data_IF_404163244907
#
_entry.id   IF_404163244907
#
_cell.length_a   1.000
_cell.length_b   1.000
_cell.length_c   1.000
_cell.angle_alpha   90.00
_cell.angle_beta   90.00
_cell.angle_gamma   90.00
#
_symmetry.space_group_name_H-M   'P 1'
#
loop_
_entity.id
_entity.type
_entity.pdbx_description
1 polymer ?
#
# COMPACT_ATOMS: atom_id res chain seq x y z
N UNK A 1 19.66 40.50 23.69
CA UNK A 1 19.05 39.92 22.13
C UNK A 1 18.88 38.33 22.58
N UNK A 2 17.72 37.90 22.56
CA UNK A 2 17.73 36.31 22.97
C UNK A 2 17.50 35.76 21.24
N UNK A 3 18.09 35.59 20.57
CA UNK A 3 18.06 34.51 18.93
C UNK A 3 16.94 33.40 19.47
N UNK A 4 15.87 33.56 18.98
CA UNK A 4 15.24 32.95 18.58
C UNK A 4 15.76 31.82 17.57
N UNK A 5 16.03 30.50 18.37
CA UNK A 5 16.50 29.36 17.66
C UNK A 5 14.76 28.88 16.70
N UNK A 6 15.10 29.47 15.44
CA UNK A 6 13.59 28.41 14.89
C UNK A 6 13.88 26.93 14.86
N UNK A 7 13.01 26.34 15.46
CA UNK A 7 13.23 24.82 15.45
C UNK A 7 13.16 24.83 13.46
N UNK A 8 13.89 24.37 13.13
CA UNK A 8 13.71 23.92 11.67
C UNK A 8 13.09 22.15 11.68
N UNK A 9 11.90 22.82 11.42
CA UNK A 9 10.51 21.86 11.75
C UNK A 9 10.82 20.96 10.23
N UNK A 10 11.65 19.65 9.94
CA UNK A 10 11.90 19.17 8.79
C UNK A 10 9.90 18.73 8.57
N UNK A 11 9.28 18.86 7.21
CA UNK A 11 7.95 18.99 6.82
C UNK A 11 7.45 17.38 7.60
N UNK A 12 6.49 17.60 7.76
CA UNK A 12 5.38 16.39 8.34
C UNK A 12 5.36 14.96 6.97
N UNK A 13 5.88 14.20 7.44
CA UNK A 13 5.08 13.37 6.15
C UNK A 13 4.28 12.68 5.60
N UNK A 14 3.51 12.84 4.45
CA UNK A 14 2.02 13.07 4.34
C UNK A 14 1.55 11.47 3.61
N UNK A 15 0.89 10.95 4.98
CA UNK A 15 0.31 9.78 4.34
C UNK A 15 -0.90 9.19 4.49
N UNK A 16 -1.23 8.58 3.87
CA UNK A 16 -2.85 8.13 3.25
C UNK A 16 -2.95 6.44 3.42
N UNK A 17 -3.37 5.99 4.39
CA UNK A 17 -4.39 4.62 4.31
C UNK A 17 -5.73 4.59 3.97
N UNK A 18 -5.68 4.17 3.04
CA UNK A 18 -7.31 4.00 2.25
C UNK A 18 -7.89 2.34 1.99
N UNK A 19 -8.84 2.38 2.69
CA UNK A 19 -9.74 1.07 3.08
C UNK A 19 -10.91 1.15 2.72
N UNK A 20 -11.27 -0.23 1.64
CA UNK A 20 -12.58 -0.60 1.19
C UNK A 20 -12.70 -1.74 1.20
N UNK A 21 -13.51 -2.27 2.26
CA UNK A 21 -14.17 -3.73 2.61
C UNK A 21 -15.28 -4.97 1.96
N UNK A 22 -15.92 -3.79 1.40
CA UNK A 22 -17.22 -4.23 0.50
C UNK A 22 -17.82 -2.75 -0.58
N UNK A 23 -16.95 -3.11 -1.96
CA UNK A 23 -17.07 -2.11 -2.84
C UNK A 23 -18.04 -3.09 -4.01
N UNK A 24 -19.80 -1.89 -4.51
CA UNK A 24 -20.36 -2.89 -5.67
C UNK A 24 -19.55 -3.36 -6.59
N UNK A 25 -20.30 -4.86 -6.70
CA UNK A 25 -19.76 -5.82 -7.41
C UNK A 25 -18.67 -7.10 -6.64
N UNK A 26 -17.95 -6.47 -5.39
CA UNK A 26 -17.59 -7.89 -4.68
C UNK A 26 -18.41 -9.08 -4.25
N UNK A 27 -17.47 -9.89 -4.53
CA UNK A 27 -18.15 -11.57 -4.53
C UNK A 27 -17.61 -11.63 -2.64
N UNK A 28 -17.28 -10.91 -1.90
CA UNK A 28 -16.56 -11.12 -0.80
C UNK A 28 -16.32 -10.04 0.43
N UNK A 29 -16.48 -9.71 1.46
CA UNK A 29 -16.33 -8.87 2.29
C UNK A 29 -14.84 -9.37 2.97
N UNK A 30 -14.08 -7.85 3.02
CA UNK A 30 -12.98 -8.31 3.41
C UNK A 30 -12.74 -7.43 5.22
N UNK A 31 -13.40 -8.39 6.02
CA UNK A 31 -13.74 -8.23 7.84
C UNK A 31 -12.19 -7.38 8.26
N UNK A 32 -10.92 -7.87 7.41
CA UNK A 32 -9.70 -7.12 8.42
C UNK A 32 -8.95 -5.40 7.80
N UNK A 33 -10.16 -4.51 7.00
CA UNK A 33 -9.69 -3.84 6.03
C UNK A 33 -9.09 -2.54 7.28
N UNK A 34 -10.59 -2.34 7.94
CA UNK A 34 -10.42 -1.03 9.02
C UNK A 34 -9.30 -1.30 10.14
N UNK A 35 -9.39 -2.35 10.60
CA UNK A 35 -8.17 -2.82 11.78
C UNK A 35 -6.55 -2.82 11.03
N UNK A 36 -6.20 -3.09 10.36
CA UNK A 36 -5.63 -3.16 9.30
C UNK A 36 -5.20 -1.68 9.24
N UNK A 37 -5.86 -0.36 8.82
CA UNK A 37 -5.70 0.65 9.09
C UNK A 37 -4.88 1.38 10.27
N UNK A 38 -5.79 1.38 10.89
CA UNK A 38 -5.47 1.23 12.76
C UNK A 38 -4.09 0.90 12.96
N UNK A 39 -4.15 -0.35 12.78
CA UNK A 39 -2.49 -1.16 12.68
C UNK A 39 -1.61 -0.31 12.01
N UNK A 40 -1.66 -0.38 11.08
CA UNK A 40 -0.77 0.73 10.27
C UNK A 40 -0.70 1.83 11.07
N UNK A 41 -1.71 2.85 11.48
CA UNK A 41 -1.64 4.65 12.34
C UNK A 41 -0.80 4.20 13.60
N UNK A 42 -1.05 3.04 14.42
CA UNK A 42 -0.44 2.70 15.77
C UNK A 42 1.20 2.30 15.26
N UNK A 43 1.57 2.22 14.05
CA UNK A 43 2.86 1.53 14.25
C UNK A 43 3.85 2.77 13.12
N UNK A 44 2.77 3.59 12.78
CA UNK A 44 3.94 4.81 12.30
C UNK A 44 4.02 5.99 13.54
N UNK A 45 5.23 6.50 13.04
CA UNK A 45 5.97 7.54 13.79
C UNK A 45 4.89 8.27 13.95
N UNK A 46 4.77 9.22 15.77
CA UNK A 46 3.32 10.37 15.80
C UNK A 46 3.43 11.32 15.60
N UNK A 47 2.44 12.35 15.24
CA UNK A 47 3.35 13.58 14.79
C UNK A 47 3.89 14.63 15.56
N UNK A 48 4.64 15.63 15.04
CA UNK A 48 4.32 15.82 13.82
C UNK A 48 5.34 14.74 12.88
N UNK A 49 5.97 14.12 13.00
CA UNK A 49 6.63 13.01 11.98
C UNK A 49 5.96 13.06 10.72
N UNK A 50 4.88 12.31 11.12
CA UNK A 50 3.68 11.48 10.11
C UNK A 50 2.58 12.74 10.28
N UNK A 51 1.68 13.14 9.31
CA UNK A 51 0.16 13.96 8.60
C UNK A 51 -0.52 12.64 8.13
N UNK A 52 -1.39 12.24 9.02
CA UNK A 52 -2.05 10.76 8.79
C UNK A 52 -3.79 10.80 8.10
N UNK A 53 -3.70 10.85 6.83
CA UNK A 53 -5.07 10.74 6.32
C UNK A 53 -5.29 9.70 6.32
N UNK A 54 -6.67 9.11 6.71
CA UNK A 54 -7.87 8.02 6.68
C UNK A 54 -8.96 7.99 5.96
N UNK A 55 -9.26 7.38 4.79
CA UNK A 55 -9.92 6.91 4.09
C UNK A 55 -10.84 5.73 4.84
N UNK A 56 -12.17 5.22 5.20
CA UNK A 56 -12.52 4.46 5.23
C UNK A 56 -13.38 3.78 4.67
N UNK A 57 -14.21 2.38 4.53
CA UNK A 57 -14.72 1.86 3.20
C UNK A 57 -16.36 3.13 2.95
N UNK A 58 -16.63 3.43 4.12
CA UNK A 58 -17.88 4.22 3.68
C UNK A 58 -17.75 5.53 2.81
N UNK A 59 -16.45 6.12 2.80
CA UNK A 59 -16.11 7.53 2.54
C UNK A 59 -14.87 6.90 0.87
N UNK A 60 -14.35 5.53 1.02
CA UNK A 60 -13.63 5.55 -0.40
C UNK A 60 -13.98 5.56 -1.90
N UNK A 61 -13.98 6.72 -2.07
CA UNK A 61 -14.68 6.66 -3.50
C UNK A 61 -13.85 7.15 -4.41
N UNK A 62 -13.56 6.79 -5.27
CA UNK A 62 -12.67 7.17 -6.65
C UNK A 62 -12.15 8.79 -6.42
N UNK A 63 -13.26 9.23 -6.45
CA UNK A 63 -12.63 10.90 -6.07
C UNK A 63 -12.08 11.06 -5.08
N UNK A 64 -12.11 10.58 -3.25
CA UNK A 64 -11.20 10.63 -2.62
C UNK A 64 -10.07 10.01 -2.59
N UNK A 65 -10.15 8.85 -3.58
CA UNK A 65 -8.51 7.89 -3.39
C UNK A 65 -7.55 8.56 -4.29
N UNK A 66 -8.39 9.65 -5.00
CA UNK A 66 -7.57 10.58 -6.35
C UNK A 66 -6.76 11.81 -5.25
N UNK A 67 -7.92 12.58 -4.57
CA UNK A 67 -7.24 13.72 -3.75
C UNK A 67 -6.25 13.14 -2.49
N UNK A 68 -6.72 11.79 -2.58
CA UNK A 68 -5.74 11.29 -1.43
C UNK A 68 -4.59 10.82 -1.81
N UNK A 69 -4.70 10.29 -3.09
CA UNK A 69 -3.14 10.46 -4.14
C UNK A 69 -2.23 11.68 -4.36
N UNK A 70 -3.16 12.72 -4.64
CA UNK A 70 -2.53 14.08 -4.72
C UNK A 70 -1.50 14.56 -3.60
N UNK A 71 -2.36 14.63 -2.40
CA UNK A 71 -1.84 15.43 -1.41
C UNK A 71 -0.87 14.15 -0.74
N UNK A 72 -0.90 13.46 -0.95
CA UNK A 72 0.41 12.48 0.03
C UNK A 72 0.80 11.33 -0.73
N UNK A 73 2.47 11.62 -0.21
CA UNK A 73 3.55 10.86 -0.78
C UNK A 73 4.12 9.47 -0.65
N UNK A 74 2.95 8.97 0.96
CA UNK A 74 3.53 7.83 1.28
C UNK A 74 1.58 7.75 1.26
N UNK A 75 1.56 5.91 0.56
CA UNK A 75 0.48 5.50 0.68
C UNK A 75 0.55 3.78 0.90
N UNK A 76 -0.87 3.71 1.55
CA UNK A 76 -1.06 1.88 2.28
C UNK A 76 -2.58 1.60 1.56
N UNK A 77 -3.26 0.83 0.64
CA UNK A 77 -4.01 0.32 -0.30
C UNK A 77 -4.54 -0.82 0.84
N UNK A 78 -5.83 -1.13 1.70
CA UNK A 78 -6.25 -2.14 1.94
C UNK A 78 -7.96 -2.45 1.98
N UNK A 79 -8.12 -2.98 0.20
CA UNK A 79 -9.07 -3.17 -0.69
C UNK A 79 -8.90 -4.21 -1.55
N UNK A 80 -9.75 -4.80 -2.49
CA UNK A 80 -9.88 -5.09 -3.72
C UNK A 80 -9.28 -5.03 -4.44
N UNK A 81 -8.15 -5.48 -4.99
CA UNK A 81 -7.54 -5.76 -6.49
C UNK A 81 -7.83 -6.21 -7.74
N UNK A 82 -8.12 -5.56 -8.75
CA UNK A 82 -9.02 -6.68 -9.74
C UNK A 82 -8.15 -6.42 -11.00
N UNK A 83 -7.70 -7.23 -11.75
CA UNK A 83 -6.50 -7.48 -12.75
C UNK A 83 -7.71 -7.84 -13.72
N UNK A 84 -7.46 -7.08 -14.80
CA UNK A 84 -7.89 -7.28 -16.38
C UNK A 84 -6.44 -7.76 -17.27
N UNK A 85 -6.44 -9.05 -17.61
CA UNK A 85 -5.90 -9.02 -18.65
C UNK A 85 -5.87 -9.19 -19.43
N UNK A 86 -7.35 -8.40 -20.70
CA UNK A 86 -7.25 -8.66 -21.96
C UNK A 86 -7.09 -6.99 -22.05
N UNK A 87 -7.24 -5.65 -20.88
CA UNK A 87 -7.22 -4.28 -21.36
C UNK A 87 -6.45 -4.04 -19.56
N UNK A 88 -5.09 -4.22 -19.80
CA UNK A 88 -4.44 -4.08 -18.53
C UNK A 88 -4.98 -2.82 -17.88
N UNK A 89 -4.79 -1.29 -18.27
CA UNK A 89 -4.99 0.00 -17.93
C UNK A 89 -6.76 -0.07 -17.30
N UNK A 90 -7.07 -0.88 -17.27
CA UNK A 90 -8.82 -1.46 -16.74
C UNK A 90 -8.43 -2.15 -15.26
N UNK A 91 -7.34 -2.54 -14.96
CA UNK A 91 -7.20 -2.85 -13.55
C UNK A 91 -7.03 -1.95 -12.83
N UNK A 92 -7.43 -2.52 -11.61
CA UNK A 92 -8.46 -0.99 -10.64
C UNK A 92 -8.10 -1.47 -9.24
N UNK A 93 -8.15 -0.52 -8.53
CA UNK A 93 -8.49 -0.67 -6.84
C UNK A 93 -9.83 -0.56 -6.96
N UNK A 94 -10.88 -1.79 -6.08
CA UNK A 94 -12.34 -1.58 -6.19
C UNK A 94 -12.84 -0.48 -5.10
N UNK A 95 -13.66 0.71 -5.85
CA UNK A 95 -13.72 1.61 -4.35
C UNK A 95 -15.23 1.59 -4.91
N UNK A 96 -15.93 2.55 -3.74
CA UNK A 96 -17.19 2.17 -3.19
C UNK A 96 -18.13 2.02 -3.86
N UNK A 97 -17.98 3.82 -5.11
CA UNK A 97 -19.00 4.54 -6.25
C UNK A 97 -18.27 4.00 -7.62
N UNK A 98 -16.93 3.50 -7.80
CA UNK A 98 -16.37 2.95 -9.29
C UNK A 98 -14.92 3.14 -9.22
N UNK A 99 -14.25 2.24 -9.62
CA UNK A 99 -13.41 1.93 -9.49
C UNK A 99 -12.27 3.08 -9.58
N UNK A 100 -11.02 2.65 -9.04
CA UNK A 100 -10.07 3.44 -9.54
C UNK A 100 -9.05 3.00 -10.69
N UNK A 101 -8.93 3.23 -11.67
CA UNK A 101 -8.16 2.34 -12.61
C UNK A 101 -6.78 2.66 -12.81
N UNK A 102 -5.86 2.05 -13.24
CA UNK A 102 -4.81 1.94 -13.43
C UNK A 102 -4.66 2.98 -14.34
N UNK A 103 -5.67 3.58 -15.66
CA UNK A 103 -5.28 4.37 -16.12
C UNK A 103 -5.62 5.62 -16.00
N UNK A 104 -6.41 5.65 -14.23
CA UNK A 104 -6.42 7.23 -13.88
C UNK A 104 -5.04 7.43 -12.91
N UNK A 105 -4.60 6.57 -12.42
CA UNK A 105 -3.37 6.82 -11.60
C UNK A 105 -2.35 6.92 -12.64
N UNK A 106 -1.81 5.76 -14.06
CA UNK A 106 -1.06 6.84 -14.60
C UNK A 106 -1.10 8.12 -15.47
N UNK A 107 -2.32 8.44 -15.27
CA UNK A 107 -2.63 10.01 -15.74
C UNK A 107 -2.12 10.93 -14.88
N UNK A 108 -1.77 10.41 -13.50
CA UNK A 108 -1.24 11.62 -12.35
C UNK A 108 0.61 11.54 -12.70
N UNK A 109 0.98 13.04 -12.01
CA UNK A 109 2.09 12.54 -11.17
C UNK A 109 2.36 12.38 -10.22
N UNK A 110 2.76 10.86 -10.09
CA UNK A 110 3.74 10.37 -8.59
C UNK A 110 5.36 10.51 -8.38
N UNK A 111 5.50 11.20 -9.07
CA UNK A 111 7.11 11.48 -8.88
C UNK A 111 7.58 12.25 -8.03
N UNK A 112 6.92 12.64 -6.92
CA UNK A 112 6.96 13.23 -5.44
C UNK A 112 6.41 11.54 -4.50
N UNK A 113 6.48 10.64 -4.84
CA UNK A 113 5.96 9.56 -4.16
C UNK A 113 6.76 8.78 -3.72
N UNK A 114 7.20 8.35 -2.06
CA UNK A 114 8.24 8.02 -2.05
C UNK A 114 7.77 5.99 -1.78
N UNK A 115 6.58 5.90 -1.55
CA UNK A 115 6.19 4.84 -1.41
C UNK A 115 4.74 4.22 -1.28
N UNK A 116 4.65 3.24 -1.87
CA UNK A 116 3.18 2.48 -1.64
C UNK A 116 2.91 1.05 -0.82
N UNK A 117 2.48 0.60 -0.50
CA UNK A 117 2.03 -0.75 0.23
C UNK A 117 0.57 -1.53 -0.34
N UNK A 118 0.64 -2.24 -1.34
CA UNK A 118 -0.94 -2.82 -1.68
C UNK A 118 -1.27 -3.74 -1.24
N UNK A 119 -1.67 -3.78 -0.01
CA UNK A 119 -2.82 -4.85 1.01
C UNK A 119 -4.06 -5.05 -0.30
N UNK A 120 -3.98 -5.43 -1.44
CA UNK A 120 -4.86 -5.94 -1.81
C UNK A 120 -4.88 -7.30 -2.65
N UNK A 121 -5.38 -8.07 -3.22
CA UNK A 121 -4.92 -9.19 -3.55
C UNK A 121 -4.89 -9.09 -5.11
N UNK A 122 -3.56 -10.00 -5.68
CA UNK A 122 -3.71 -10.02 -7.14
C UNK A 122 -3.09 -8.27 -7.63
N UNK A 123 -2.53 -7.95 -6.87
CA UNK A 123 -1.86 -6.52 -7.39
C UNK A 123 -0.62 -6.56 -7.98
N UNK A 124 0.23 -7.81 -7.95
CA UNK A 124 0.75 -8.21 -8.77
C UNK A 124 1.67 -9.56 -9.42
N UNK A 125 -0.20 -9.92 -10.30
CA UNK A 125 -0.14 -11.37 -10.45
C UNK A 125 0.71 -11.23 -12.21
N UNK A 126 1.41 -12.43 -12.59
CA UNK A 126 1.09 -12.14 -14.26
C UNK A 126 1.13 -13.16 -14.88
N UNK A 127 0.43 -12.85 -16.15
CA UNK A 127 -0.59 -13.82 -16.70
C UNK A 127 0.36 -14.59 -17.26
N UNK A 128 -0.88 -16.10 -17.15
CA UNK A 128 -0.02 -17.19 -17.48
C UNK A 128 0.22 -17.64 -18.73
N UNK A 129 -0.32 -16.72 -19.77
CA UNK A 129 -0.13 -16.91 -21.28
C UNK A 129 0.98 -16.03 -21.08
N UNK A 130 0.95 -14.89 -20.77
CA UNK A 130 1.99 -13.19 -20.77
C UNK A 130 2.85 -13.15 -19.75
N UNK A 131 3.96 -13.92 -19.00
CA UNK A 131 3.76 -13.43 -17.60
C UNK A 131 4.67 -12.24 -17.66
N UNK A 132 5.83 -11.74 -18.83
CA UNK A 132 6.44 -10.81 -18.99
C UNK A 132 5.90 -9.69 -19.50
N UNK A 133 4.60 -9.54 -19.76
CA UNK A 133 4.00 -8.36 -20.19
C UNK A 133 2.97 -7.83 -19.61
N UNK A 134 2.54 -8.28 -17.91
CA UNK A 134 1.14 -7.75 -17.48
C UNK A 134 1.88 -6.67 -16.38
N UNK A 135 0.99 -5.69 -16.41
CA UNK A 135 1.25 -4.46 -15.94
C UNK A 135 0.21 -4.71 -14.66
N UNK A 136 0.53 -4.92 -13.66
CA UNK A 136 -0.36 -5.04 -12.85
C UNK A 136 -0.04 -4.07 -11.80
N UNK A 137 -1.32 -3.59 -10.81
CA UNK A 137 -1.37 -2.44 -10.05
C UNK A 137 0.07 -1.70 -9.24
N UNK A 138 1.15 -2.65 -8.92
CA UNK A 138 2.17 -2.34 -8.24
C UNK A 138 3.15 -1.52 -9.03
N UNK A 139 3.13 -2.38 -10.48
CA UNK A 139 4.38 -1.79 -11.72
C UNK A 139 3.36 -0.01 -12.14
N UNK A 140 1.95 -0.27 -12.26
CA UNK A 140 1.38 1.29 -12.60
C UNK A 140 1.58 2.20 -11.63
N UNK A 141 1.94 1.84 -10.62
CA UNK A 141 2.38 3.34 -9.58
C UNK A 141 3.56 3.69 -9.07
N UNK A 142 4.60 1.98 -9.99
CA UNK A 142 5.66 3.00 -9.92
C UNK A 142 6.02 3.49 -11.47
N UNK A 143 5.17 3.05 -12.54
CA UNK A 143 5.38 3.93 -14.04
C UNK A 143 4.61 5.29 -13.65
N UNK A 144 3.81 5.42 -13.05
CA UNK A 144 3.39 6.37 -12.29
C UNK A 144 4.24 8.01 -11.69
N UNK A 145 5.21 7.12 -11.05
CA UNK A 145 6.05 7.73 -10.21
C UNK A 145 6.74 7.47 -8.88
N UNK A 146 5.90 6.34 -7.92
CA UNK A 146 6.38 5.56 -6.92
C UNK A 146 7.42 5.16 -6.73
N UNK A 147 8.66 5.67 -6.10
CA UNK A 147 9.51 5.64 -5.92
C UNK A 147 10.19 3.62 -5.61
N UNK A 148 9.08 3.55 -4.47
CA UNK A 148 8.93 1.78 -4.18
C UNK A 148 7.56 1.40 -3.44
N UNK A 149 7.44 0.53 -3.88
CA UNK A 149 6.17 -0.39 -4.03
C UNK A 149 6.15 -1.66 -3.41
N UNK A 150 5.28 -2.11 -2.18
CA UNK A 150 4.71 -3.26 -1.80
C UNK A 150 3.54 -3.91 -2.66
N UNK A 151 3.52 -5.26 -2.92
CA UNK A 151 2.87 -5.47 -3.74
C UNK A 151 2.20 -6.66 -3.22
N UNK A 152 1.25 -8.04 -3.40
CA UNK A 152 0.83 -9.08 -3.19
C UNK A 152 0.55 -9.79 -4.88
N UNK A 153 1.19 -11.15 -5.10
CA UNK A 153 1.28 -11.96 -6.31
C UNK A 153 0.51 -12.69 -6.20
N UNK A 154 -0.53 -12.69 -5.12
CA UNK A 154 -1.87 -13.72 -4.68
C UNK A 154 -2.51 -13.85 -3.67
N UNK A 155 -3.77 -13.69 -3.23
CA UNK A 155 -4.65 -13.60 -2.52
C UNK A 155 -3.91 -14.16 -0.91
N UNK A 156 -3.95 -13.51 0.05
CA UNK A 156 -3.25 -13.23 1.54
C UNK A 156 -4.19 -13.58 2.37
N UNK A 157 -4.22 -14.34 3.23
CA UNK A 157 -5.05 -14.97 4.21
C UNK A 157 -4.80 -13.32 5.40
N UNK A 158 -6.45 -13.04 5.55
CA UNK A 158 -6.13 -11.69 6.48
C UNK A 158 -5.46 -11.99 7.78
N UNK A 159 -5.28 -13.40 8.22
CA UNK A 159 -3.94 -13.53 9.57
C UNK A 159 -2.67 -13.47 8.92
N UNK A 160 -2.54 -13.31 7.89
CA UNK A 160 -1.76 -13.29 7.28
C UNK A 160 -0.60 -11.88 7.11
N UNK A 161 -1.30 -11.39 6.44
CA UNK A 161 -1.35 -9.61 5.91
C UNK A 161 -0.93 -8.83 7.23
N UNK A 162 -2.18 -9.44 8.62
CA UNK A 162 -1.96 -7.88 10.14
C UNK A 162 -1.15 -8.79 10.20
N UNK A 163 -0.23 -10.08 10.23
CA UNK A 163 0.78 -9.85 10.58
C UNK A 163 2.11 -9.66 9.78
N UNK A 164 2.16 -9.56 8.67
CA UNK A 164 2.86 -8.80 7.82
C UNK A 164 3.12 -7.81 7.80
N UNK A 165 1.91 -6.67 7.69
CA UNK A 165 1.68 -5.54 7.96
C UNK A 165 2.70 -4.85 8.93
N UNK A 166 2.34 -5.56 10.15
CA UNK A 166 2.69 -5.16 11.43
C UNK A 166 4.47 -5.27 11.66
N UNK A 167 5.12 -6.39 11.20
CA UNK A 167 6.44 -6.88 11.08
C UNK A 167 7.38 -6.07 10.04
N UNK A 168 6.27 -5.48 8.89
CA UNK A 168 6.63 -4.72 7.78
C UNK A 168 7.42 -3.27 8.21
N UNK A 169 6.07 -2.79 9.00
CA UNK A 169 5.78 -1.42 9.57
C UNK A 169 7.32 -1.00 10.81
N UNK A 170 6.87 -1.85 11.89
CA UNK A 170 7.99 -2.24 12.93
C UNK A 170 9.26 -2.22 12.59
N UNK A 171 9.37 -2.78 11.16
CA UNK A 171 10.99 -2.92 10.39
C UNK A 171 11.09 -1.77 10.03
N UNK A 172 10.62 -1.30 9.21
CA UNK A 172 10.53 0.21 8.24
C UNK A 172 10.49 1.33 9.57
N UNK A 173 9.98 1.48 10.25
CA UNK A 173 9.25 2.82 10.99
C UNK A 173 9.84 2.36 12.57
N UNK A 174 11.05 1.67 12.96
CA UNK A 174 10.88 1.55 14.31
C UNK A 174 11.75 1.73 15.42
N UNK A 175 12.86 3.03 14.12
CA UNK A 175 13.82 3.90 14.37
C UNK A 175 13.13 5.49 14.90
N UNK A 176 11.74 5.30 14.24
CA UNK A 176 11.13 6.63 14.02
C UNK A 176 11.12 7.85 13.17
N UNK A 177 11.79 7.26 11.97
CA UNK A 177 12.25 7.90 10.86
C UNK A 177 11.70 6.94 9.47
N UNK A 178 10.87 7.87 8.56
CA UNK A 178 9.98 7.31 7.35
C UNK A 178 10.75 7.43 6.28
N UNK A 179 11.57 6.37 6.27
CA UNK A 179 12.59 6.03 4.68
C UNK A 179 12.59 4.41 3.71
N UNK A 180 11.57 5.04 2.94
CA UNK A 180 11.53 3.81 1.56
C UNK A 180 12.68 3.33 0.99
N UNK A 181 13.77 3.55 0.90
CA UNK A 181 15.20 3.02 1.04
C UNK A 181 15.24 1.76 1.68
N UNK A 182 14.57 1.76 2.56
CA UNK A 182 14.16 0.61 3.77
C UNK A 182 13.13 -0.69 3.56
N UNK A 183 12.60 -0.20 2.10
CA UNK A 183 10.84 -1.10 2.23
C UNK A 183 12.07 -2.35 1.84
N UNK A 184 12.49 -2.28 0.80
CA UNK A 184 13.27 -4.16 0.42
C UNK A 184 13.65 -4.48 1.35
N UNK A 185 14.38 -3.91 2.42
CA UNK A 185 15.02 -4.86 3.76
C UNK A 185 14.06 -5.21 4.79
N UNK A 186 12.79 -4.53 5.40
CA UNK A 186 12.18 -4.13 6.02
C UNK A 186 10.98 -5.33 5.94
N UNK A 187 10.87 -5.98 4.07
CA UNK A 187 10.11 -6.82 4.06
C UNK A 187 10.54 -7.68 3.89
N UNK A 188 11.98 -8.03 4.07
CA UNK A 188 12.72 -9.47 3.70
C UNK A 188 12.61 -9.73 5.29
N UNK A 189 12.83 -8.59 5.97
CA UNK A 189 12.92 -8.94 7.82
C UNK A 189 11.51 -9.05 8.36
N UNK A 190 10.65 -8.75 7.58
CA UNK A 190 8.96 -9.41 8.08
C UNK A 190 9.00 -10.68 7.79
N UNK A 191 9.00 -10.66 6.22
CA UNK A 191 8.93 -12.17 5.79
C UNK A 191 9.35 -13.27 6.72
N UNK A 192 11.13 -13.27 7.07
CA UNK A 192 11.77 -13.84 7.52
C UNK A 192 11.70 -14.28 9.06
N UNK A 193 10.79 -13.32 9.77
CA UNK A 193 10.15 -13.32 11.21
C UNK A 193 9.03 -14.36 10.98
N UNK A 194 7.95 -14.37 9.83
CA UNK A 194 7.37 -15.21 9.86
C UNK A 194 7.74 -16.87 9.48
N UNK A 195 8.63 -16.59 8.97
CA UNK A 195 9.45 -17.70 8.26
C UNK A 195 10.02 -19.11 9.23
N UNK A 196 9.66 -18.50 10.28
CA UNK A 196 9.54 -19.23 12.11
C UNK A 196 8.55 -19.56 12.31
N UNK A 197 7.35 -19.30 11.93
CA UNK A 197 6.04 -19.95 12.57
C UNK A 197 6.10 -21.11 11.13
N UNK A 198 5.53 -22.11 12.01
CA UNK A 198 5.47 -23.51 11.79
C UNK A 198 3.82 -23.60 10.95
N UNK A 199 2.88 -22.72 11.45
CA UNK A 199 1.35 -22.83 10.62
C UNK A 199 1.17 -22.03 9.35
N UNK A 200 2.39 -21.19 9.02
CA UNK A 200 2.07 -20.33 8.06
C UNK A 200 2.59 -20.97 6.59
N UNK A 201 1.72 -21.44 5.73
CA UNK A 201 1.61 -21.90 4.44
C UNK A 201 2.85 -21.41 3.69
N UNK A 202 3.89 -21.91 2.90
CA UNK A 202 4.98 -21.09 1.82
C UNK A 202 4.22 -20.17 0.97
N UNK A 203 3.27 -20.44 0.36
CA UNK A 203 2.81 -19.64 -0.95
C UNK A 203 1.89 -18.17 0.24
N UNK A 204 1.71 -18.47 1.66
CA UNK A 204 1.20 -17.25 2.39
C UNK A 204 2.83 -16.24 2.27
N UNK A 205 3.66 -17.07 2.56
CA UNK A 205 4.93 -16.19 2.65
C UNK A 205 5.72 -15.86 1.53
N UNK A 206 5.58 -16.34 0.77
CA UNK A 206 6.09 -15.66 -1.13
C UNK A 206 5.27 -14.97 -1.76
N UNK A 207 3.98 -14.48 -0.80
CA UNK A 207 3.45 -13.61 -1.72
C UNK A 207 3.98 -12.06 -1.88
N UNK A 208 4.68 -11.81 -0.96
CA UNK A 208 4.68 -9.97 -1.30
C UNK A 208 5.73 -9.82 -2.52
N UNK A 209 5.69 -9.01 -3.09
CA UNK A 209 6.81 -8.74 -3.65
C UNK A 209 7.24 -6.62 -3.50
N UNK A 210 8.59 -6.58 -3.18
CA UNK A 210 9.20 -5.36 -4.07
C UNK A 210 9.31 -4.93 -4.92
N UNK A 211 9.23 -3.39 -5.83
CA UNK A 211 9.68 -3.12 -6.70
C UNK A 211 10.07 -1.70 -6.41
N UNK A 212 11.02 -1.32 -6.97
CA UNK A 212 11.76 0.31 -6.32
C UNK A 212 12.77 0.64 -6.11
N UNK A 213 13.51 1.50 -5.71
CA UNK A 213 14.74 1.95 -5.48
C UNK A 213 14.75 1.86 -3.51
#
# INVERSE_FOLDING_TARGET
MRARRSRDRSPSVPFAAIGQNFPAGASFTLDCVEPELDLVRSLLPPPPTVSFTKILSVDATKSRALHALQDNTWLHFSCHGTQNFDDPFKSAFLMRDQPLSLLDITQMDLSLHQFAFLSACETAVGDFATPDEVIHLAAGLQFAGVKSVIGTLWKVTDSTVQRLVEAFYKNLCGDGKMNSKRAAQALHQAVHSLARDKDMPLDQRIVFMHIGA
#
